data_IF_319411947210
#
_entry.id   IF_319411947210
#
_cell.length_a   1.000
_cell.length_b   1.000
_cell.length_c   1.000
_cell.angle_alpha   90.00
_cell.angle_beta   90.00
_cell.angle_gamma   90.00
#
_symmetry.space_group_name_H-M   'P 1'
#
loop_
_entity.id
_entity.type
_entity.pdbx_description
1 polymer ?
#
# COMPACT_ATOMS: atom_id res chain seq x y z
N UNK A 1 17.20 0.80 3.96
CA UNK A 1 17.10 1.90 4.78
C UNK A 1 16.41 3.20 4.27
N UNK A 2 15.43 3.54 4.75
CA UNK A 2 15.56 5.36 4.01
C UNK A 2 16.40 6.15 4.39
N UNK A 3 17.70 5.99 4.53
CA UNK A 3 18.49 7.06 5.10
C UNK A 3 17.86 8.33 6.05
N UNK A 4 17.13 7.62 6.76
CA UNK A 4 16.37 8.39 7.86
C UNK A 4 14.91 9.16 7.50
N UNK A 5 15.26 9.42 6.02
CA UNK A 5 13.97 10.65 5.50
C UNK A 5 12.61 9.69 5.38
N UNK A 6 11.96 8.38 6.29
CA UNK A 6 10.88 8.34 6.64
C UNK A 6 10.56 9.03 8.01
N UNK A 7 9.51 10.25 7.78
CA UNK A 7 9.17 11.04 9.05
C UNK A 7 8.18 10.10 9.80
N UNK A 8 8.07 9.27 9.73
CA UNK A 8 7.15 7.96 10.86
C UNK A 8 7.90 7.47 11.46
N UNK A 9 8.17 7.23 13.11
CA UNK A 9 8.80 6.89 14.01
C UNK A 9 8.26 5.36 14.57
N UNK A 10 7.24 5.09 13.91
CA UNK A 10 6.75 4.37 14.49
C UNK A 10 5.09 4.11 13.17
N UNK A 11 4.64 2.73 13.38
CA UNK A 11 3.68 1.99 12.66
C UNK A 11 2.28 3.00 12.72
N UNK A 12 1.94 3.25 14.57
CA UNK A 12 1.19 4.40 14.75
C UNK A 12 1.09 5.99 14.06
N UNK A 13 2.33 6.02 14.26
CA UNK A 13 2.48 7.47 13.23
C UNK A 13 1.90 7.19 11.89
N UNK A 14 2.38 6.34 11.30
CA UNK A 14 2.04 5.99 9.73
C UNK A 14 0.53 5.80 9.70
N UNK A 15 -0.53 4.49 10.70
CA UNK A 15 -1.78 4.90 10.40
C UNK A 15 -2.34 6.04 11.15
N UNK A 16 -1.77 6.62 11.76
CA UNK A 16 -2.71 8.22 12.08
C UNK A 16 -2.74 9.07 11.01
N UNK A 17 -1.59 9.57 10.12
CA UNK A 17 -1.74 9.63 8.88
C UNK A 17 -2.61 9.03 7.85
N UNK A 18 -2.37 7.69 7.55
CA UNK A 18 -3.55 7.25 6.62
C UNK A 18 -4.97 7.36 7.73
N UNK A 19 -5.26 7.25 8.62
CA UNK A 19 -6.79 8.19 8.97
C UNK A 19 -6.77 9.28 8.76
N UNK A 20 -5.94 10.14 8.56
CA UNK A 20 -6.21 11.64 8.40
C UNK A 20 -6.78 11.58 6.76
N UNK A 21 -6.46 10.87 6.19
CA UNK A 21 -6.94 10.76 4.47
C UNK A 21 -7.99 10.69 4.34
N UNK A 22 -8.97 11.93 3.99
CA UNK A 22 -10.39 12.35 3.66
C UNK A 22 -10.05 11.88 1.85
N UNK A 23 -9.77 11.62 1.41
CA UNK A 23 -9.52 10.78 -0.13
C UNK A 23 -9.79 9.71 0.17
N UNK A 24 -10.55 8.87 -1.06
CA UNK A 24 -10.34 7.12 -1.33
C UNK A 24 -8.90 6.89 -1.36
N UNK A 25 -8.56 5.79 -0.80
CA UNK A 25 -7.21 5.10 -0.97
C UNK A 25 -7.05 3.63 -1.60
N UNK A 26 -6.02 3.35 -2.60
CA UNK A 26 -6.29 2.19 -2.74
C UNK A 26 -4.53 1.43 -2.44
N UNK A 27 -4.81 0.38 -1.45
CA UNK A 27 -3.61 -0.74 -1.14
C UNK A 27 -3.38 -1.53 -1.92
N UNK A 28 -2.45 -2.14 -2.81
CA UNK A 28 -1.90 -3.48 -3.76
C UNK A 28 -0.82 -4.27 -3.16
N UNK A 29 -1.11 -5.15 -2.38
CA UNK A 29 -0.97 -5.71 -1.48
C UNK A 29 0.05 -7.33 -2.30
N UNK A 30 1.03 -7.23 -2.83
CA UNK A 30 2.19 -8.19 -3.27
C UNK A 30 2.50 -9.64 -2.13
N UNK A 31 1.59 -10.26 -2.09
CA UNK A 31 1.86 -11.80 -1.24
C UNK A 31 3.05 -12.39 -1.03
N UNK A 32 4.31 -12.16 -1.70
CA UNK A 32 5.79 -12.62 -1.50
C UNK A 32 6.30 -11.24 -1.18
N UNK A 33 5.91 -10.36 -0.80
CA UNK A 33 6.78 -8.92 -0.50
C UNK A 33 7.32 -9.63 0.90
N UNK A 34 8.34 -8.63 1.42
CA UNK A 34 8.78 -8.57 3.05
C UNK A 34 8.11 -8.67 3.92
N UNK A 35 8.10 -9.49 4.73
CA UNK A 35 7.34 -9.51 5.93
C UNK A 35 6.61 -8.24 6.75
N UNK A 36 7.71 -7.42 6.83
CA UNK A 36 7.37 -6.34 7.35
C UNK A 36 6.53 -5.08 6.73
N UNK A 37 7.05 -5.17 5.45
CA UNK A 37 6.51 -4.05 4.50
C UNK A 37 5.00 -4.91 4.43
N UNK A 38 4.62 -6.11 4.09
CA UNK A 38 3.22 -6.54 3.95
C UNK A 38 2.38 -6.48 5.52
N UNK A 39 2.76 -6.47 6.48
CA UNK A 39 1.95 -6.13 8.08
C UNK A 39 1.96 -4.77 7.60
N UNK A 40 3.03 -3.77 7.05
CA UNK A 40 2.51 -2.02 7.12
C UNK A 40 1.24 -1.76 5.93
N UNK A 41 1.00 -2.67 4.80
CA UNK A 41 0.33 -2.33 3.94
C UNK A 41 -0.94 -3.53 4.58
N UNK A 42 -0.89 -4.39 5.14
CA UNK A 42 -1.99 -5.13 5.84
C UNK A 42 -2.40 -4.44 7.08
N UNK A 43 -1.99 -3.36 7.43
CA UNK A 43 -2.84 -2.60 8.09
C UNK A 43 -2.95 -1.50 8.04
N UNK A 44 -2.54 -1.20 6.68
CA UNK A 44 -3.17 -0.05 6.48
C UNK A 44 -4.77 -0.50 5.44
N UNK A 45 -4.63 -1.04 4.93
CA UNK A 45 -5.64 -1.93 4.51
C UNK A 45 -7.33 -1.97 5.24
N UNK A 46 -6.44 -2.26 7.02
CA UNK A 46 -7.60 -1.54 7.51
C UNK A 46 -8.75 -0.59 7.55
N UNK A 47 -8.27 0.23 7.38
CA UNK A 47 -8.76 1.87 7.50
C UNK A 47 -9.72 1.79 6.96
N UNK A 48 -10.05 2.84 7.61
CA UNK A 48 -12.08 3.07 7.20
C UNK A 48 -12.42 3.93 5.20
N UNK A 49 -10.96 4.27 5.06
CA UNK A 49 -10.77 5.16 3.47
C UNK A 49 -10.66 4.17 2.79
N UNK A 50 -9.54 3.04 3.05
CA UNK A 50 -8.63 2.28 2.12
C UNK A 50 -9.37 0.58 1.56
N UNK A 51 -9.48 0.68 0.30
CA UNK A 51 -9.76 -0.16 0.01
C UNK A 51 -8.46 -1.20 -0.92
N UNK A 52 -8.42 -2.46 -0.47
CA UNK A 52 -7.29 -3.56 -0.79
C UNK A 52 -7.29 -4.23 -1.97
N UNK A 53 -6.08 -4.57 -2.56
CA UNK A 53 -6.11 -5.65 -3.54
C UNK A 53 -5.21 -6.29 -3.33
N UNK A 54 -4.73 -7.81 -2.97
CA UNK A 54 -4.18 -8.57 -2.92
C UNK A 54 -3.29 -8.95 -4.81
N UNK A 55 -2.08 -9.25 -4.78
CA UNK A 55 -1.83 -9.97 -5.80
C UNK A 55 -0.87 -10.85 -5.70
N UNK A 56 -0.25 -12.07 -6.59
CA UNK A 56 0.87 -12.58 -6.88
C UNK A 56 2.14 -11.40 -7.59
N UNK A 57 3.13 -11.12 -6.19
CA UNK A 57 4.76 -10.76 -6.61
C UNK A 57 4.97 -9.91 -5.32
N UNK A 58 6.03 -9.79 -5.90
CA UNK A 58 6.79 -8.86 -4.80
C UNK A 58 6.78 -6.91 -4.23
N UNK A 59 7.33 -7.16 -3.14
CA UNK A 59 6.66 -5.45 -3.28
C UNK A 59 6.98 -4.53 -4.74
N UNK A 60 8.03 -5.10 -5.12
CA UNK A 60 8.41 -4.39 -6.38
C UNK A 60 7.71 -4.72 -7.68
N UNK A 61 6.60 -5.00 -7.56
CA UNK A 61 5.23 -5.85 -8.69
C UNK A 61 4.97 -4.82 -9.81
N UNK A 62 5.64 -3.68 -9.58
CA UNK A 62 5.38 -2.51 -10.51
C UNK A 62 6.27 -2.39 -11.43
N UNK A 63 7.35 -2.87 -10.85
CA UNK A 63 8.48 -3.11 -12.17
C UNK A 63 8.42 -4.30 -12.79
N UNK A 64 7.90 -5.40 -12.03
CA UNK A 64 7.95 -7.05 -12.98
C UNK A 64 6.80 -7.32 -13.39
N UNK A 65 5.86 -6.57 -13.12
CA UNK A 65 4.15 -6.90 -13.52
C UNK A 65 3.36 -5.71 -13.54
N UNK A 66 3.98 -5.39 -14.65
CA UNK A 66 3.17 -3.52 -14.98
C UNK A 66 1.72 -3.46 -15.17
N UNK A 67 1.74 -4.45 -16.15
CA UNK A 67 0.31 -4.56 -16.74
C UNK A 67 -0.98 -5.11 -15.47
N UNK A 68 -0.46 -6.02 -14.96
CA UNK A 68 -1.35 -6.52 -14.06
C UNK A 68 -1.58 -5.21 -13.13
N UNK A 69 -0.79 -4.65 -12.73
CA UNK A 69 -0.63 -3.61 -11.49
C UNK A 69 -1.90 -2.79 -11.95
N UNK A 70 -1.26 -2.15 -13.15
CA UNK A 70 -2.34 -1.28 -14.29
C UNK A 70 -3.33 -1.37 -14.37
N UNK A 71 -3.87 -2.64 -14.92
CA UNK A 71 -5.26 -3.26 -15.18
C UNK A 71 -6.03 -2.75 -13.57
N UNK A 72 -5.55 -2.86 -11.93
CA UNK A 72 -6.09 -2.75 -10.94
C UNK A 72 -6.12 -0.84 -10.51
N UNK A 73 -5.49 0.09 -11.20
CA UNK A 73 -4.78 0.96 -10.47
C UNK A 73 -6.06 2.25 -11.04
N UNK A 74 -5.78 1.32 -12.43
CA UNK A 74 -6.41 2.58 -13.59
C UNK A 74 -8.11 2.88 -13.36
N UNK A 75 -8.65 1.65 -13.19
CA UNK A 75 -10.28 1.98 -12.36
C UNK A 75 -10.20 2.61 -11.34
N UNK A 76 -9.91 1.94 -10.14
CA UNK A 76 -9.68 3.18 -9.13
C UNK A 76 -9.57 4.70 -9.91
N UNK A 77 -8.80 4.98 -10.50
CA UNK A 77 -8.43 6.68 -10.30
C UNK A 77 -9.19 6.99 -11.23
N UNK A 78 -10.38 6.36 -11.79
CA UNK A 78 -11.53 6.91 -13.28
C UNK A 78 -12.60 7.23 -12.20
N UNK A 79 -13.03 6.39 -10.91
CA UNK A 79 -14.09 6.08 -10.29
C UNK A 79 -14.65 7.68 -9.96
#
# INVERSE_FOLDING_TARGET
>A
MTGTLDPMANRDEFLKVGRSLTIPTLVVIGEQSPPQSKAEMEALATLPNTQSVRLPGTLGMHEEEASEVAAIVLPFLRA
#
